data_IF_880037552584
#
_entry.id   IF_880037552584
#
_cell.length_a   1.000
_cell.length_b   1.000
_cell.length_c   1.000
_cell.angle_alpha   90.00
_cell.angle_beta   90.00
_cell.angle_gamma   90.00
#
_symmetry.space_group_name_H-M   'P 1'
#
loop_
_entity.id
_entity.type
_entity.pdbx_description
1 polymer ?
#
# COMPACT_ATOMS: atom_id res chain seq x y z
N UNK A 1 17.76 5.61 -8.29
CA UNK A 1 16.56 4.82 -7.97
C UNK A 1 15.17 5.04 -8.62
N UNK A 2 15.44 5.96 -10.10
CA UNK A 2 14.02 6.75 -10.23
C UNK A 2 12.90 4.97 -11.04
N UNK A 3 13.91 4.16 -11.19
CA UNK A 3 13.23 3.44 -12.17
C UNK A 3 11.92 2.88 -11.01
N UNK A 4 12.51 1.89 -9.78
CA UNK A 4 11.58 1.41 -8.45
C UNK A 4 10.20 2.29 -8.06
N UNK A 5 10.71 3.87 -8.00
CA UNK A 5 9.66 4.60 -7.68
C UNK A 5 8.74 4.96 -8.80
N UNK A 6 9.01 4.32 -10.33
CA UNK A 6 8.47 4.00 -11.56
C UNK A 6 7.39 3.49 -11.05
N UNK A 7 7.65 1.70 -10.86
CA UNK A 7 7.04 0.41 -10.50
C UNK A 7 6.01 0.71 -9.61
N UNK A 8 6.48 1.48 -8.24
CA UNK A 8 5.32 1.51 -7.37
C UNK A 8 4.91 2.35 -7.86
N UNK A 9 4.67 3.28 -8.68
CA UNK A 9 3.56 4.71 -8.91
C UNK A 9 2.79 3.98 -9.91
N UNK A 10 3.40 3.36 -10.94
CA UNK A 10 2.08 2.61 -11.99
C UNK A 10 1.70 1.76 -11.11
N UNK A 11 1.99 0.63 -9.92
CA UNK A 11 1.00 -0.36 -9.28
C UNK A 11 -0.01 0.48 -8.51
N UNK A 12 0.28 1.43 -7.40
CA UNK A 12 -0.57 2.30 -6.89
C UNK A 12 -1.28 3.09 -7.81
N UNK A 13 -1.12 3.41 -8.75
CA UNK A 13 -2.08 4.40 -9.98
C UNK A 13 -3.08 2.79 -10.29
N UNK A 14 -2.74 1.66 -10.68
CA UNK A 14 -3.50 0.36 -10.63
C UNK A 14 -4.45 0.23 -9.64
N UNK A 15 -4.07 0.34 -8.67
CA UNK A 15 -4.93 0.47 -6.91
C UNK A 15 -5.78 1.36 -7.37
N UNK A 16 -5.87 2.41 -7.20
CA UNK A 16 -6.68 3.24 -8.04
C UNK A 16 -7.33 3.36 -9.09
N UNK A 17 -7.23 2.91 -9.69
CA UNK A 17 -8.23 2.26 -11.16
C UNK A 17 -8.65 1.27 -10.62
N UNK A 18 -8.74 0.26 -9.53
CA UNK A 18 -9.21 -1.29 -9.12
C UNK A 18 -10.71 -0.30 -7.91
N UNK A 19 -10.02 0.58 -7.27
CA UNK A 19 -11.23 0.97 -6.18
C UNK A 19 -11.81 1.96 -6.72
N UNK A 20 -11.61 2.70 -8.17
CA UNK A 20 -12.94 3.47 -8.69
C UNK A 20 -13.74 2.42 -9.08
N UNK A 21 -13.58 1.19 -9.86
CA UNK A 21 -14.23 0.48 -10.28
C UNK A 21 -15.44 -0.37 -9.92
N UNK A 22 -15.39 -0.17 -8.26
CA UNK A 22 -16.60 -1.32 -7.31
C UNK A 22 -17.66 0.49 -7.51
N UNK A 23 -18.83 -0.30 -7.86
CA UNK A 23 -20.19 0.71 -8.07
C UNK A 23 -21.14 1.14 -7.17
N UNK A 24 -20.01 0.84 -5.57
CA UNK A 24 -21.16 1.48 -4.64
C UNK A 24 -19.60 0.72 -3.34
N UNK A 25 -19.70 1.66 -2.52
CA UNK A 25 -19.06 1.69 -0.68
C UNK A 25 -19.34 0.05 -0.03
N UNK A 26 -20.67 0.01 -0.52
CA UNK A 26 -21.24 -1.43 0.13
C UNK A 26 -20.30 -2.64 -0.03
N UNK A 27 -20.25 -2.49 -2.12
CA UNK A 27 -19.82 -3.66 -2.45
C UNK A 27 -18.37 -3.13 -2.24
N UNK A 28 -17.22 -2.06 -2.15
CA UNK A 28 -16.35 -1.82 -2.05
C UNK A 28 -15.87 -2.56 -0.25
N UNK A 29 -16.42 -2.56 0.52
CA UNK A 29 -16.49 -2.98 1.89
C UNK A 29 -17.11 -4.38 2.18
N UNK A 30 -17.54 -4.94 1.10
CA UNK A 30 -18.41 -6.21 1.03
C UNK A 30 -17.31 -7.30 1.47
N UNK A 31 -17.62 -8.69 2.19
CA UNK A 31 -16.69 -9.86 2.72
C UNK A 31 -17.24 -11.06 2.17
N UNK A 32 -16.90 -11.99 1.42
CA UNK A 32 -17.13 -12.78 0.39
C UNK A 32 -16.86 -13.86 1.72
N UNK A 33 -17.76 -15.29 1.60
CA UNK A 33 -17.19 -16.36 1.99
C UNK A 33 -16.01 -17.10 1.72
N UNK A 34 -15.02 -17.09 3.01
CA UNK A 34 -13.84 -17.40 2.75
C UNK A 34 -12.50 -16.22 2.59
N UNK A 35 -13.56 -14.98 1.85
CA UNK A 35 -12.26 -13.86 2.47
C UNK A 35 -12.29 -12.27 3.38
N UNK A 36 -11.77 -12.70 4.21
CA UNK A 36 -12.10 -11.91 5.37
C UNK A 36 -11.80 -10.67 5.30
N UNK A 37 -10.90 -9.96 4.10
CA UNK A 37 -10.89 -8.23 4.23
C UNK A 37 -11.34 -7.79 2.86
N UNK A 38 -12.41 -6.78 2.68
CA UNK A 38 -12.77 -6.17 1.67
C UNK A 38 -11.52 -5.21 0.53
N UNK A 39 -11.96 -5.20 -0.76
CA UNK A 39 -11.11 -4.24 -1.53
C UNK A 39 -10.96 -3.06 -0.99
N UNK A 40 -11.72 -2.44 -0.08
CA UNK A 40 -11.91 -1.47 1.04
C UNK A 40 -10.50 -1.20 1.61
N UNK A 41 -10.61 -2.52 2.80
CA UNK A 41 -9.75 -2.82 3.82
C UNK A 41 -8.88 -3.20 3.53
N UNK A 42 -7.97 -3.77 1.86
CA UNK A 42 -7.35 -3.85 1.57
C UNK A 42 -6.38 -2.72 0.94
N UNK A 43 -7.36 -1.47 0.50
CA UNK A 43 -6.38 -0.75 0.19
C UNK A 43 -6.30 0.50 1.30
N UNK A 44 -6.99 0.41 1.93
CA UNK A 44 -6.20 1.39 3.56
C UNK A 44 -5.16 0.67 3.68
N UNK A 45 -4.56 -0.46 4.20
CA UNK A 45 -4.00 -1.36 4.35
C UNK A 45 -2.30 -0.99 3.52
N UNK A 46 -2.93 -1.17 2.27
CA UNK A 46 -1.67 -0.54 1.71
C UNK A 46 -1.13 0.76 1.74
N UNK A 47 -1.90 1.64 1.70
CA UNK A 47 -1.67 3.15 1.87
C UNK A 47 -0.66 3.02 3.38
N UNK A 48 -1.61 2.42 4.70
CA UNK A 48 -1.23 2.69 6.03
C UNK A 48 0.07 2.22 6.06
N UNK A 49 0.67 0.55 5.24
CA UNK A 49 1.67 0.07 5.10
C UNK A 49 3.32 0.83 4.48
N UNK A 50 2.64 1.28 3.24
CA UNK A 50 3.35 2.24 2.77
C UNK A 50 3.84 3.31 2.85
N UNK A 51 2.78 4.37 3.37
CA UNK A 51 3.00 5.55 4.58
C UNK A 51 3.65 5.08 5.38
N UNK A 52 3.41 4.43 6.14
CA UNK A 52 4.36 3.94 7.79
C UNK A 52 5.84 3.68 7.27
N UNK A 53 6.16 2.82 6.30
CA UNK A 53 7.34 2.15 6.52
C UNK A 53 8.32 2.46 5.18
N UNK A 54 7.87 3.54 4.59
CA UNK A 54 8.97 4.11 3.33
C UNK A 54 8.67 5.68 3.79
N UNK A 55 7.45 6.11 4.23
CA UNK A 55 7.25 7.43 4.46
C UNK A 55 7.84 7.78 5.85
N UNK A 56 7.59 7.50 6.91
CA UNK A 56 7.55 7.73 8.04
C UNK A 56 8.86 7.66 8.87
N UNK A 57 8.97 6.21 8.39
CA UNK A 57 10.25 5.41 8.79
C UNK A 57 11.41 5.44 8.35
N UNK A 58 11.48 5.25 6.81
CA UNK A 58 12.70 5.84 5.64
C UNK A 58 12.66 7.48 5.71
N UNK A 59 11.22 8.40 5.53
CA UNK A 59 11.22 10.04 5.09
C UNK A 59 11.11 10.81 6.39
N UNK A 60 10.76 10.09 7.33
CA UNK A 60 10.38 10.99 8.70
C UNK A 60 9.21 11.53 8.43
N UNK A 61 8.19 10.67 7.66
CA UNK A 61 6.85 11.96 7.04
C UNK A 61 5.95 12.38 8.12
N UNK A 62 6.20 11.93 9.66
CA UNK A 62 5.26 11.80 10.63
C UNK A 62 4.03 11.07 10.59
N UNK A 63 4.27 10.21 9.91
CA UNK A 63 2.63 9.71 9.39
C UNK A 63 2.53 8.27 10.29
N UNK A 64 1.76 8.10 11.43
CA UNK A 64 1.32 7.24 12.40
C UNK A 64 0.33 6.46 11.99
N UNK A 65 0.89 5.06 12.02
CA UNK A 65 -0.19 4.43 11.67
C UNK A 65 -0.46 3.71 12.32
N UNK A 66 -2.20 3.85 12.25
CA UNK A 66 -3.13 3.15 12.79
C UNK A 66 -3.98 1.37 12.42
N UNK A 67 -3.13 0.26 12.50
CA UNK A 67 -3.21 -1.14 11.76
C UNK A 67 -4.47 -1.50 12.11
N UNK A 68 -5.27 -1.16 12.83
CA UNK A 68 -6.60 -1.43 13.66
C UNK A 68 -7.62 -1.45 12.65
N UNK A 69 -7.59 0.04 12.43
CA UNK A 69 -8.34 0.80 11.84
C UNK A 69 -8.18 0.42 10.10
N UNK A 70 -7.29 -0.39 9.52
CA UNK A 70 -6.71 -0.47 8.34
C UNK A 70 -7.95 -1.72 7.77
N UNK A 71 -8.31 -2.45 9.06
CA UNK A 71 -9.19 -3.96 9.04
C UNK A 71 -10.34 -3.91 9.01
N UNK A 72 -10.92 -2.79 10.17
CA UNK A 72 -11.84 -2.84 10.78
C UNK A 72 -12.92 -0.93 10.11
N UNK A 73 -12.42 -0.44 9.78
CA UNK A 73 -12.77 1.12 9.00
C UNK A 73 -13.19 0.88 7.52
N UNK A 74 -14.81 1.98 7.36
CA UNK A 74 -15.01 1.96 6.08
C UNK A 74 -15.05 3.60 5.94
N UNK A 75 -14.04 3.70 5.25
CA UNK A 75 -13.81 4.97 3.86
C UNK A 75 -14.25 4.91 2.89
N UNK A 76 -14.83 6.20 2.43
CA UNK A 76 -15.53 6.80 1.51
C UNK A 76 -14.70 6.16 -0.09
N UNK A 77 -14.99 6.12 -1.26
CA UNK A 77 -13.85 5.74 -2.29
C UNK A 77 -13.49 7.24 -2.41
N UNK A 78 -13.53 8.18 -2.05
CA UNK A 78 -13.05 9.12 -2.70
C UNK A 78 -11.95 9.46 -1.41
N UNK A 79 -12.24 9.12 -0.07
CA UNK A 79 -10.95 9.16 0.71
C UNK A 79 -10.10 7.58 0.62
N UNK A 80 -10.27 7.32 -0.14
CA UNK A 80 -9.09 5.93 -0.25
C UNK A 80 -8.68 6.41 -1.21
N UNK A 81 -9.03 7.57 -2.63
CA UNK A 81 -8.58 7.96 -3.82
C UNK A 81 -7.59 9.00 -3.26
N UNK A 82 -7.86 10.02 -2.65
CA UNK A 82 -7.48 10.35 -1.58
C UNK A 82 -5.75 10.20 -0.90
N UNK A 83 -5.81 9.06 -0.20
CA UNK A 83 -5.13 8.30 0.09
C UNK A 83 -4.08 7.62 -0.70
N UNK A 84 -4.51 7.23 -1.42
CA UNK A 84 -3.59 6.71 -2.48
C UNK A 84 -2.59 7.67 -3.15
N UNK A 85 -3.65 8.60 -3.09
CA UNK A 85 -2.74 9.91 -4.13
C UNK A 85 -1.49 10.18 -3.31
N UNK A 86 -1.61 10.37 -2.15
CA UNK A 86 -0.98 10.78 -0.95
C UNK A 86 0.20 10.00 -1.10
N UNK A 87 -0.15 8.72 -1.16
CA UNK A 87 0.55 7.33 -0.65
C UNK A 87 1.53 7.29 -2.07
N UNK A 88 1.39 7.95 -3.11
CA UNK A 88 2.22 7.87 -4.35
C UNK A 88 2.86 9.45 -4.17
N UNK A 89 2.54 9.96 -3.72
CA UNK A 89 3.44 11.39 -3.71
C UNK A 89 4.48 11.08 -2.65
N UNK A 90 4.26 10.39 -1.37
CA UNK A 90 5.33 10.11 -0.31
C UNK A 90 6.12 9.02 -0.80
N UNK A 91 5.85 7.89 -1.63
CA UNK A 91 6.61 6.86 -2.05
C UNK A 91 7.64 7.03 -3.19
N UNK A 92 7.07 7.83 -4.62
CA UNK A 92 7.53 8.29 -4.94
C UNK A 92 9.15 9.69 -4.50
N UNK A 93 8.76 10.60 -4.21
CA UNK A 93 9.31 11.55 -3.31
C UNK A 93 10.82 10.56 -3.10
N UNK A 94 10.13 9.86 -1.56
CA UNK A 94 11.14 8.92 -1.33
C UNK A 94 12.05 8.05 -1.49
N UNK A 95 11.94 7.23 -2.70
CA UNK A 95 12.45 6.52 -3.01
C UNK A 95 13.36 7.17 -4.26
N UNK A 96 12.99 8.23 -5.24
CA UNK A 96 13.69 9.08 -5.86
C UNK A 96 14.93 9.84 -5.24
N UNK A 97 14.49 10.01 -3.75
CA UNK A 97 16.05 10.63 -3.38
C UNK A 97 16.96 9.43 -2.88
N UNK A 98 16.66 8.04 -2.39
CA UNK A 98 17.45 7.03 -1.91
C UNK A 98 18.38 6.77 -2.52
N UNK A 99 19.88 7.04 -2.09
CA UNK A 99 21.28 6.62 -2.84
C UNK A 99 20.97 5.28 -2.46
N UNK A 100 21.67 4.71 -3.29
CA UNK A 100 22.58 3.83 -3.37
C UNK A 100 23.08 3.27 -2.07
N UNK A 101 24.00 3.85 -1.40
CA UNK A 101 24.41 3.84 -0.11
C UNK A 101 23.11 3.46 1.06
N UNK A 102 22.11 4.51 0.88
CA UNK A 102 21.08 3.96 2.03
C UNK A 102 20.54 2.74 1.47
N UNK A 103 20.21 2.23 0.65
CA UNK A 103 20.05 0.94 0.12
C UNK A 103 20.38 -0.44 0.93
N UNK A 104 22.06 -0.34 0.69
CA UNK A 104 22.76 -1.14 1.15
C UNK A 104 22.39 -1.30 2.88
N UNK A 105 22.40 -0.13 3.61
CA UNK A 105 22.09 -0.53 5.17
C UNK A 105 21.07 -0.73 5.68
N UNK A 106 21.32 -1.65 6.57
CA UNK A 106 20.32 -2.21 7.48
C UNK A 106 19.23 -1.22 7.56
N UNK A 107 17.76 -1.70 7.55
CA UNK A 107 16.55 -1.22 7.43
C UNK A 107 16.06 -1.00 9.16
N UNK A 108 16.06 0.26 9.77
CA UNK A 108 15.91 0.59 11.04
C UNK A 108 15.00 -0.36 11.58
N UNK A 109 14.32 -0.64 11.01
CA UNK A 109 13.66 -1.69 11.62
C UNK A 109 13.00 -3.71 11.67
N UNK A 110 13.40 -4.27 12.51
CA UNK A 110 12.98 -5.80 12.65
C UNK A 110 12.12 -6.39 12.68
N UNK A 111 11.21 -6.20 10.96
CA UNK A 111 9.78 -6.47 10.90
C UNK A 111 9.95 -7.90 10.87
N UNK A 112 10.72 -8.81 10.53
CA UNK A 112 10.74 -10.35 10.34
C UNK A 112 11.58 -11.32 11.40
N UNK A 113 11.39 -10.05 12.45
CA UNK A 113 12.65 -10.74 13.73
C UNK A 113 14.01 -10.79 13.52
N UNK A 114 14.63 -10.71 12.38
CA UNK A 114 15.89 -10.24 12.22
C UNK A 114 16.16 -8.90 11.52
N UNK A 115 17.46 -8.84 11.34
CA UNK A 115 18.21 -7.49 10.33
C UNK A 115 17.98 -8.07 9.04
N UNK A 116 17.65 -6.85 8.19
CA UNK A 116 17.87 -6.76 6.51
C UNK A 116 18.28 -5.51 5.88
N UNK A 117 18.21 -5.85 5.04
CA UNK A 117 18.95 -3.91 4.20
C UNK A 117 17.31 -3.23 3.69
N UNK A 118 17.77 -2.55 3.64
CA UNK A 118 16.62 -1.30 2.86
C UNK A 118 16.00 -2.04 1.91
N UNK A 119 16.67 -2.25 0.82
CA UNK A 119 16.60 -2.37 -0.42
C UNK A 119 15.98 -4.02 -0.38
N UNK A 120 16.22 -4.84 0.48
CA UNK A 120 15.48 -5.91 0.26
C UNK A 120 14.09 -5.82 0.64
N UNK A 121 13.81 -4.72 2.32
CA UNK A 121 12.76 -4.85 2.37
C UNK A 121 11.75 -4.17 1.30
N UNK A 122 12.55 -2.98 0.94
CA UNK A 122 11.71 -2.32 -0.03
C UNK A 122 10.88 -3.36 -1.16
N UNK A 123 11.84 -4.15 -1.74
CA UNK A 123 11.35 -5.32 -3.14
C UNK A 123 10.36 -5.81 -1.92
N UNK A 124 10.35 -6.36 -0.77
CA UNK A 124 9.06 -6.91 -0.24
C UNK A 124 8.29 -6.27 -0.20
N UNK A 125 8.16 -4.91 -0.22
CA UNK A 125 6.85 -3.90 -0.21
C UNK A 125 6.20 -4.24 -1.61
N UNK A 126 7.50 -3.53 -2.08
CA UNK A 126 6.57 -3.98 -3.71
C UNK A 126 5.97 -5.56 -3.89
N UNK A 127 6.62 -6.71 -3.55
CA UNK A 127 5.84 -7.73 -3.62
C UNK A 127 4.45 -7.58 -2.82
N UNK A 128 4.59 -7.05 -1.92
CA UNK A 128 3.57 -7.36 -0.86
C UNK A 128 2.00 -6.43 -1.61
N UNK A 129 2.51 -5.15 -2.12
CA UNK A 129 1.69 -4.44 -2.81
C UNK A 129 1.40 -5.53 -3.84
N UNK A 130 1.74 -5.94 -5.15
CA UNK A 130 1.39 -6.41 -6.03
C UNK A 130 0.59 -7.94 -5.93
N UNK A 131 0.88 -7.99 -4.27
CA UNK A 131 -0.07 -9.22 -3.95
C UNK A 131 -1.47 -9.12 -3.69
N UNK A 132 -1.32 -8.21 -2.76
CA UNK A 132 -2.66 -7.30 -2.22
C UNK A 132 -4.04 -6.65 -3.41
N UNK A 133 -2.67 -5.82 -4.33
CA UNK A 133 -3.47 -5.84 -5.98
C UNK A 133 -4.16 -6.93 -6.03
N UNK A 134 -3.53 -8.00 -6.45
CA UNK A 134 -3.99 -9.19 -7.24
C UNK A 134 -5.46 -9.35 -6.34
N UNK A 135 -5.42 -9.52 -4.81
CA UNK A 135 -6.63 -9.94 -4.35
C UNK A 135 -7.73 -8.83 -4.33
N UNK A 136 -7.61 -7.81 -4.64
CA UNK A 136 -8.51 -6.30 -4.72
C UNK A 136 -9.21 -6.80 -5.74
N UNK A 137 -8.51 -6.61 -7.05
CA UNK A 137 -8.93 -7.19 -8.37
C UNK A 137 -9.62 -8.19 -8.50
N UNK A 138 -9.32 -9.26 -7.77
CA UNK A 138 -10.18 -10.76 -8.06
C UNK A 138 -11.29 -10.35 -7.11
N UNK A 139 -11.58 -9.89 -5.80
CA UNK A 139 -12.47 -9.79 -4.64
C UNK A 139 -13.55 -8.58 -5.50
N UNK A 140 -13.18 -7.77 -6.74
CA UNK A 140 -13.62 -6.62 -7.32
C UNK A 140 -14.82 -7.60 -8.14
N UNK A 141 -14.04 -8.26 -8.96
CA UNK A 141 -14.48 -9.26 -9.70
C UNK A 141 -15.57 -10.08 -9.47
N UNK A 142 -15.20 -10.45 -8.00
CA UNK A 142 -16.49 -11.51 -7.17
C UNK A 142 -17.48 -10.95 -7.25
N UNK A 143 -17.90 -10.21 -6.96
CA UNK A 143 -18.56 -8.97 -6.47
C UNK A 143 -19.70 -7.88 -7.38
N UNK A 144 -19.12 -7.82 -8.57
CA UNK A 144 -19.74 -7.07 -9.40
C UNK A 144 -20.42 -7.74 -10.45
N UNK A 145 -20.60 -8.54 -10.48
CA UNK A 145 -20.96 -9.34 -11.84
C UNK A 145 -22.69 -8.69 -11.88
#
# INVERSE_FOLDING_TARGET
MTELAAVFEKDLKKLKEEILQYDSEDLLFKTVKGISNSGGNLSMHLCGNLRHFIGAVLGNSGYVRNREEEFTGRFTTQKLVEDIEETIAIVKSMLSNLSEDDFSKTYPLQVFGSEMSTQFFIYHLLGHLNYHLGQINYHRRLITN
#
